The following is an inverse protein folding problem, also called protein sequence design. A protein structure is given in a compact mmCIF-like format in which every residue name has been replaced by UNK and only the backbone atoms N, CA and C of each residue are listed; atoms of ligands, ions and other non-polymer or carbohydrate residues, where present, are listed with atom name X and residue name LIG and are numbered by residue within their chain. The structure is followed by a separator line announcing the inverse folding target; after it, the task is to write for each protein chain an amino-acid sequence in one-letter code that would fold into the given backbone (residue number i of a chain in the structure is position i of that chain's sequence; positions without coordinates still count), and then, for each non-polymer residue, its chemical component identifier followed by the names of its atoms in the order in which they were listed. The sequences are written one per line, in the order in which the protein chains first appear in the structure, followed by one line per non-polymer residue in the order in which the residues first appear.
data_IF_680456758717
#
_entry.id   IF_680456758717
#
_cell.length_a   1.000
_cell.length_b   1.000
_cell.length_c   1.000
_cell.angle_alpha   90.00
_cell.angle_beta   90.00
_cell.angle_gamma   90.00
#
_symmetry.space_group_name_H-M   'P 1'
#
loop_
_entity.id
_entity.type
_entity.pdbx_description
1 polymer ?
#
# COMPACT_ATOMS: atom_id res chain seq x y z
N UNK A 1 16.43 -9.94 11.71
CA UNK A 1 15.65 -9.21 11.47
C UNK A 1 14.52 -10.05 9.97
N UNK A 2 13.10 -9.17 10.70
CA UNK A 2 12.31 -9.21 9.89
C UNK A 2 11.77 -8.14 8.78
N UNK A 3 11.23 -8.13 7.99
CA UNK A 3 10.61 -7.64 7.17
C UNK A 3 8.76 -8.04 6.95
N UNK A 4 7.90 -6.87 7.25
CA UNK A 4 6.64 -7.53 6.90
C UNK A 4 6.16 -7.82 5.45
N UNK A 5 5.21 -8.83 5.21
CA UNK A 5 5.05 -8.33 3.57
C UNK A 5 4.44 -6.86 3.62
N UNK A 6 3.96 -6.67 2.41
CA UNK A 6 3.91 -5.46 1.48
C UNK A 6 2.35 -4.64 2.35
N UNK A 7 2.55 -3.24 2.72
CA UNK A 7 1.45 -2.88 4.15
C UNK A 7 0.96 -1.52 3.22
N UNK A 8 0.10 -1.44 2.53
CA UNK A 8 -0.55 -0.52 1.91
C UNK A 8 -0.77 0.88 2.63
N UNK A 9 -0.32 2.04 1.95
CA UNK A 9 -0.04 3.19 2.90
C UNK A 9 -1.17 4.20 2.85
N UNK A 10 -2.39 3.55 1.61
CA UNK A 10 -3.65 4.27 1.68
C UNK A 10 -4.57 3.70 1.35
N UNK A 11 -5.96 3.48 1.07
CA UNK A 11 -6.89 3.12 0.19
C UNK A 11 -6.64 3.18 -1.27
N UNK A 12 -5.87 4.00 -1.69
CA UNK A 12 -5.54 3.62 -3.46
C UNK A 12 -3.95 3.14 -3.18
N UNK A 13 -3.74 2.49 -2.22
CA UNK A 13 -2.03 2.03 -2.44
C UNK A 13 -2.44 0.54 -2.61
N UNK A 14 -3.49 -0.31 -2.60
CA UNK A 14 -4.13 -1.93 -2.49
C UNK A 14 -4.22 -2.17 -3.94
N UNK A 15 -3.77 -3.16 -4.16
CA UNK A 15 -4.12 -3.55 -5.16
C UNK A 15 -4.19 -5.42 -5.63
N UNK A 16 -4.36 -6.05 -4.17
CA UNK A 16 -4.25 -7.78 -3.95
C UNK A 16 -4.84 -7.58 -2.78
N UNK A 17 -6.09 -8.58 -2.90
CA UNK A 17 -7.00 -8.63 -2.08
C UNK A 17 -6.18 -9.44 -0.55
N UNK A 18 -6.70 -9.51 0.39
CA UNK A 18 -6.02 -9.98 1.74
C UNK A 18 -4.67 -9.18 2.29
N UNK A 19 -4.19 -8.16 1.45
CA UNK A 19 -3.15 -7.54 2.28
C UNK A 19 -3.43 -6.90 3.20
N UNK A 20 -2.79 -6.54 3.98
CA UNK A 20 -2.64 -5.45 5.01
C UNK A 20 -2.56 -4.05 4.47
N UNK A 21 -2.89 -3.25 5.34
CA UNK A 21 -2.95 -1.79 5.52
C UNK A 21 -2.39 -0.89 6.68
N UNK A 22 -1.85 0.13 7.09
CA UNK A 22 -1.43 0.58 7.80
C UNK A 22 -1.97 2.13 8.34
N UNK A 23 -2.95 2.61 7.48
CA UNK A 23 -3.67 3.96 7.10
C UNK A 23 -4.36 4.48 8.14
N UNK A 24 -5.26 3.00 8.91
CA UNK A 24 -6.41 3.15 9.57
C UNK A 24 -6.10 3.06 11.03
N UNK A 25 -6.42 3.90 12.17
CA UNK A 25 -6.14 3.27 13.60
C UNK A 25 -6.61 2.01 13.82
N UNK A 26 -7.34 1.19 13.28
CA UNK A 26 -7.93 0.27 13.52
C UNK A 26 -6.77 -1.44 12.89
N UNK A 27 -6.19 -0.83 11.75
CA UNK A 27 -4.75 -1.31 11.06
C UNK A 27 -4.05 -1.56 12.04
N UNK A 28 -3.58 -0.33 12.56
CA UNK A 28 -2.47 -0.18 13.16
C UNK A 28 -2.36 -0.82 14.76
N UNK A 29 -3.98 -0.83 15.71
CA UNK A 29 -3.72 -1.79 16.76
C UNK A 29 -4.13 -3.10 16.22
N UNK A 30 -4.22 -3.71 15.10
CA UNK A 30 -4.12 -4.53 14.90
C UNK A 30 -2.93 -5.07 14.50
N UNK A 31 -1.80 -4.72 14.29
CA UNK A 31 -0.30 -4.82 14.08
C UNK A 31 0.42 -5.31 15.54
N UNK A 32 0.16 -4.20 16.68
CA UNK A 32 0.85 -4.06 17.39
C UNK A 32 0.64 -5.80 18.49
N UNK A 33 -0.12 -6.83 17.99
CA UNK A 33 0.22 -8.06 18.75
C UNK A 33 1.23 -8.65 17.94
N UNK A 34 0.91 -8.41 16.67
CA UNK A 34 2.10 -8.93 15.71
C UNK A 34 3.75 -8.90 15.83
N UNK A 35 3.53 -6.88 16.21
CA UNK A 35 4.54 -6.81 16.89
C UNK A 35 4.96 -7.08 18.27
N UNK A 36 4.52 -7.11 18.94
CA UNK A 36 5.22 -7.50 20.15
C UNK A 36 5.54 -9.10 20.43
N UNK A 37 4.69 -9.88 19.54
CA UNK A 37 4.87 -11.55 19.51
C UNK A 37 7.00 -11.72 18.88
N UNK A 38 7.10 -10.83 18.01
CA UNK A 38 8.28 -10.66 17.51
C UNK A 38 9.31 -10.08 18.22
N UNK A 39 9.17 -9.05 19.20
CA UNK A 39 10.11 -8.46 20.17
C UNK A 39 9.89 -9.19 21.73
N UNK A 40 8.97 -9.97 21.42
CA UNK A 40 9.42 -11.13 22.66
C UNK A 40 10.02 -12.14 22.69
N UNK A 41 10.33 -12.22 21.27
CA UNK A 41 11.09 -13.20 20.79
C UNK A 41 12.99 -12.67 20.50
N UNK A 42 12.96 -11.06 20.97
CA UNK A 42 13.97 -10.32 20.85
C UNK A 42 14.88 -9.95 19.35
N UNK A 43 13.21 -10.05 18.13
CA UNK A 43 13.79 -9.62 16.66
C UNK A 43 13.65 -8.61 16.73
N UNK A 44 14.07 -8.57 15.61
CA UNK A 44 13.76 -6.73 14.86
C UNK A 44 13.31 -6.86 13.53
N UNK A 45 11.90 -5.99 13.59
CA UNK A 45 11.03 -5.87 12.43
C UNK A 45 10.97 -4.65 11.50
N UNK A 46 10.68 -4.58 10.78
CA UNK A 46 10.82 -3.54 9.75
C UNK A 46 9.38 -3.55 9.41
N UNK A 47 8.81 -2.91 8.78
CA UNK A 47 7.17 -2.99 8.39
C UNK A 47 7.50 -1.95 6.46
N UNK A 48 7.51 -3.18 5.76
CA UNK A 48 7.55 -2.76 4.26
C UNK A 48 5.95 -1.95 3.77
N UNK A 49 6.26 -0.17 3.62
CA UNK A 49 5.11 0.63 2.95
C UNK A 49 4.93 0.24 2.18
N UNK A 50 3.75 0.24 1.44
CA UNK A 50 3.75 0.27 -0.01
C UNK A 50 2.52 0.64 -1.02
N UNK A 51 2.72 1.00 -2.29
CA UNK A 51 1.45 1.48 -3.08
C UNK A 51 1.69 0.95 -4.66
N UNK A 52 0.60 0.11 -5.06
CA UNK A 52 0.58 -0.76 -6.40
C UNK A 52 0.87 0.10 -7.44
N UNK A 53 0.56 1.28 -7.18
CA UNK A 53 0.57 2.04 -8.78
C UNK A 53 -0.62 1.60 -9.53
N UNK A 54 0.04 1.55 -10.58
CA UNK A 54 -0.77 0.87 -11.59
C UNK A 54 -1.01 -0.01 -11.84
N UNK A 55 -0.68 -1.24 -10.76
CA UNK A 55 -0.73 -2.98 -10.71
C UNK A 55 -2.16 -2.79 -10.00
N UNK A 56 -3.04 -2.38 -10.73
CA UNK A 56 -4.32 -2.78 -10.32
C UNK A 56 -5.68 -2.70 -11.18
N UNK A 57 -6.88 -3.17 -10.70
CA UNK A 57 -7.90 -3.15 -11.28
C UNK A 57 -9.09 -2.46 -10.99
N UNK A 58 -9.73 -2.25 -12.04
CA UNK A 58 -10.93 -0.77 -11.04
C UNK A 58 -11.69 -1.20 -9.91
N UNK A 59 -11.72 -2.44 -10.46
CA UNK A 59 -12.42 -3.29 -8.96
C UNK A 59 -11.96 -3.24 -7.34
N UNK A 60 -10.61 -3.12 -7.68
CA UNK A 60 -9.52 -2.97 -6.71
C UNK A 60 -9.39 -1.86 -5.77
N UNK A 61 -9.83 -0.78 -6.91
CA UNK A 61 -9.69 0.62 -6.43
C UNK A 61 -11.07 1.61 -5.79
N UNK A 62 -10.95 2.65 -4.68
CA UNK A 62 -12.34 2.63 -4.02
C UNK A 62 -13.11 3.13 -5.34
N UNK A 63 -14.33 3.10 -4.86
CA UNK A 63 -15.81 3.47 -6.17
C UNK A 63 -14.65 3.04 -7.89
N UNK A 64 -14.29 2.35 -7.64
CA UNK A 64 -14.23 1.87 -9.25
C UNK A 64 -13.07 3.00 -10.13
N UNK A 65 -12.36 3.79 -9.24
CA UNK A 65 -11.43 4.98 -10.00
C UNK A 65 -10.41 4.26 -10.67
N UNK A 66 -9.58 4.89 -11.68
CA UNK A 66 -8.71 4.23 -12.11
C UNK A 66 -7.45 4.73 -11.32
N UNK A 67 -6.57 3.58 -11.39
CA UNK A 67 -5.38 3.79 -10.56
C UNK A 67 -4.36 4.71 -10.79
N UNK A 68 -3.49 5.29 -9.71
CA UNK A 68 -2.87 6.52 -10.05
C UNK A 68 -1.19 5.29 -10.48
N UNK A 69 -0.63 6.27 -11.56
CA UNK A 69 0.52 6.20 -11.95
C UNK A 69 1.29 7.21 -12.27
N UNK A 70 2.87 7.41 -12.55
CA UNK A 70 3.50 8.20 -13.43
C UNK A 70 3.41 8.74 -14.77
N UNK A 71 2.27 7.54 -15.34
CA UNK A 71 1.91 7.70 -16.90
C UNK A 71 0.45 7.20 -16.72
N UNK A 72 -0.30 7.54 -17.70
CA UNK A 72 -1.46 7.54 -18.63
C UNK A 72 -1.43 5.70 -19.35
N UNK A 73 -0.31 4.76 -19.57
CA UNK A 73 0.14 3.62 -20.15
C UNK A 73 -0.21 2.28 -19.39
N UNK A 74 -1.37 1.64 -19.71
CA UNK A 74 -1.12 0.35 -19.00
C UNK A 74 -0.16 -0.81 -18.64
N UNK A 75 -0.05 -1.77 -18.27
CA UNK A 75 0.73 -3.17 -18.17
C UNK A 75 0.33 -3.83 -19.27
N UNK A 76 1.47 -4.17 -20.52
CA UNK A 76 1.31 -4.76 -21.25
C UNK A 76 2.53 -5.38 -22.05
N UNK A 77 2.56 -6.88 -22.29
CA UNK A 77 1.14 -7.07 -22.23
C UNK A 77 1.17 -7.58 -20.40
N UNK A 78 -0.39 -7.98 -20.32
CA UNK A 78 -1.40 -8.16 -18.96
C UNK A 78 0.05 -8.97 -17.89
N UNK A 79 0.02 -8.71 -16.87
CA UNK A 79 0.85 -9.50 -16.21
C UNK A 79 -0.22 -10.36 -15.44
N UNK A 80 0.27 -11.38 -15.09
CA UNK A 80 -0.23 -12.70 -14.08
C UNK A 80 -1.90 -13.16 -14.49
N UNK A 81 -1.80 -13.39 -16.14
CA UNK A 81 -3.02 -13.43 -16.54
C UNK A 81 -4.66 -12.53 -16.53
N UNK A 82 -3.55 -11.21 -15.62
CA UNK A 82 -4.98 -10.31 -15.55
C UNK A 82 -4.68 -9.30 -16.56
N UNK A 83 -5.87 -8.25 -17.33
CA UNK A 83 -6.06 -7.21 -17.87
C UNK A 83 -6.03 -5.83 -16.49
N UNK A 84 -4.86 -5.78 -16.71
CA UNK A 84 -4.60 -4.39 -15.24
C UNK A 84 -5.39 -3.29 -15.59
N UNK A 85 -6.23 -2.56 -14.83
CA UNK A 85 -6.75 -1.04 -15.58
C UNK A 85 -5.75 -0.03 -15.91
N UNK A 86 -6.45 1.03 -17.43
CA UNK A 86 -5.29 1.91 -17.56
C UNK A 86 -5.19 3.15 -16.66
N UNK A 87 -4.08 2.91 -16.03
CA UNK A 87 -4.47 4.18 -14.98
C UNK A 87 -4.05 5.73 -15.60
N UNK A 88 -4.40 6.69 -14.00
CA UNK A 88 -4.64 8.04 -14.58
C UNK A 88 -2.96 8.54 -14.16
N UNK A 89 -2.44 8.92 -14.96
CA UNK A 89 -1.35 9.72 -14.63
C UNK A 89 -1.75 10.78 -13.48
N UNK A 90 -0.83 10.75 -12.57
CA UNK A 90 -0.40 12.13 -11.56
C UNK A 90 -0.42 13.30 -12.50
N UNK A 91 -1.15 14.35 -11.68
CA UNK A 91 -0.42 15.72 -11.65
C UNK A 91 0.47 15.86 -10.77
N UNK A 92 0.93 17.21 -10.92
CA UNK A 92 2.59 17.41 -10.06
C UNK A 92 1.73 17.84 -8.87
N UNK A 93 0.79 18.48 -8.95
CA UNK A 93 -0.25 18.79 -7.47
C UNK A 93 -0.72 17.95 -6.66
N UNK A 94 -0.53 16.58 -7.25
CA UNK A 94 -1.08 15.85 -6.56
C UNK A 94 0.05 14.53 -5.39
N UNK A 95 1.33 14.82 -6.21
CA UNK A 95 2.76 13.88 -5.85
C UNK A 95 2.45 14.27 -4.21
N UNK A 96 2.61 15.38 -3.56
CA UNK A 96 2.78 15.57 -2.36
C UNK A 96 1.34 14.45 -1.42
N UNK A 97 0.43 14.30 -1.93
CA UNK A 97 -0.06 13.95 -1.25
C UNK A 97 0.17 12.38 -1.03
N UNK A 98 0.73 11.57 -2.13
CA UNK A 98 1.16 10.31 -2.29
C UNK A 98 2.57 10.14 -1.29
N UNK A 99 3.21 11.60 -0.93
CA UNK A 99 4.62 11.62 -0.30
C UNK A 99 3.63 11.70 1.08
N UNK A 100 2.70 12.24 1.44
CA UNK A 100 2.61 12.44 3.05
C UNK A 100 1.58 11.20 3.05
N UNK A 101 1.60 10.33 2.33
CA UNK A 101 0.62 8.57 2.99
C UNK A 101 1.44 8.28 3.38
N UNK A 102 3.03 7.99 2.78
CA UNK A 102 4.09 7.46 2.74
C UNK A 102 4.52 7.82 4.52
N UNK A 103 4.57 9.38 4.75
CA UNK A 103 5.30 9.79 6.09
C UNK A 103 3.84 9.73 7.10
N UNK A 104 2.75 9.32 6.90
CA UNK A 104 1.62 9.15 7.76
C UNK A 104 1.71 7.42 7.76
N UNK A 105 1.80 6.74 7.08
CA UNK A 105 2.05 5.25 7.20
C UNK A 105 3.38 5.02 7.90
N UNK A 106 4.45 5.48 7.66
CA UNK A 106 5.93 5.33 8.60
C UNK A 106 5.73 5.67 10.15
N UNK A 107 4.94 6.78 10.69
CA UNK A 107 4.67 7.20 11.61
C UNK A 107 3.27 6.22 12.20
N UNK A 108 2.63 5.95 11.29
CA UNK A 108 1.59 4.59 12.26
C UNK A 108 2.42 3.20 12.19
N UNK A 109 3.26 3.15 11.56
CA UNK A 109 4.22 1.89 11.60
C UNK A 109 4.82 2.13 12.78
N UNK A 110 5.16 3.36 13.23
CA UNK A 110 6.30 3.45 14.78
C UNK A 110 5.51 3.44 15.69
N UNK A 111 4.33 3.23 16.05
CA UNK A 111 2.70 3.30 16.79
C UNK A 111 2.48 1.99 17.27
N UNK A 112 2.51 1.15 15.77
CA UNK A 112 1.90 0.07 15.73
C UNK A 112 3.38 -1.05 16.58
#
# INVERSE_FOLDING_TARGET
LLISEATGISETAHGFPGTPGIWTKEQVEAWKPIVEAVHDKGGLFFCQIWHVGRLATYESQPNGMAPISCTDKGITPGLDGYDWAVPRRLRVDEIPQVIDDYRIAARNAIEA
#
